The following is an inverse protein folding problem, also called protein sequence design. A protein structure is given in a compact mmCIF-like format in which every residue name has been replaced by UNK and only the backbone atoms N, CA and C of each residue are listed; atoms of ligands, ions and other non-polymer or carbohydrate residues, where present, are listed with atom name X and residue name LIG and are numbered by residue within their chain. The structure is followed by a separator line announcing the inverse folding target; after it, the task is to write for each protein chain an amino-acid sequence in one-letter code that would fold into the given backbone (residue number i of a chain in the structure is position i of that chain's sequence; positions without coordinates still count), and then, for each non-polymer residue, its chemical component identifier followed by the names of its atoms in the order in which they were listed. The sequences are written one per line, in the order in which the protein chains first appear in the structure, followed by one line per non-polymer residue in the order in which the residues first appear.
data_IF_132406979818
#
_entry.id   IF_132406979818
#
_cell.length_a   1.000
_cell.length_b   1.000
_cell.length_c   1.000
_cell.angle_alpha   90.00
_cell.angle_beta   90.00
_cell.angle_gamma   90.00
#
_symmetry.space_group_name_H-M   'P 1'
#
loop_
_entity.id
_entity.type
_entity.pdbx_description
1 polymer ?
#
# COMPACT_ATOMS: atom_id res chain seq x y z
N UNK A 1 -7.12 5.27 2.66
CA UNK A 1 -6.18 5.72 1.90
C UNK A 1 -5.68 7.15 2.16
N UNK A 2 -4.15 7.51 1.74
CA UNK A 2 -3.78 8.98 2.01
C UNK A 2 -2.75 9.18 0.86
N UNK A 3 -2.83 10.00 0.18
CA UNK A 3 -2.79 11.11 -0.66
C UNK A 3 -1.46 11.56 -0.27
N UNK A 4 -0.21 11.21 -0.85
CA UNK A 4 0.94 11.14 -1.09
C UNK A 4 1.21 12.60 -1.38
N UNK A 5 0.74 12.95 -2.24
CA UNK A 5 1.20 14.38 -2.65
C UNK A 5 1.06 15.89 -2.28
N UNK A 6 -0.21 15.53 -0.98
CA UNK A 6 -0.77 16.74 -0.54
C UNK A 6 -1.12 16.17 0.73
N UNK A 7 -0.72 15.25 1.42
CA UNK A 7 -1.09 14.53 2.59
C UNK A 7 -2.36 14.25 3.06
N UNK A 8 -3.29 14.66 2.25
CA UNK A 8 -5.10 14.51 2.24
C UNK A 8 -5.43 12.70 2.98
N UNK A 9 -6.31 12.53 3.40
CA UNK A 9 -7.02 11.35 3.87
C UNK A 9 -8.33 11.32 3.01
N UNK A 10 -8.52 9.92 3.12
CA UNK A 10 -9.42 9.36 2.45
C UNK A 10 -9.96 7.66 3.33
N UNK A 11 -10.25 8.24 4.26
CA UNK A 11 -10.24 6.69 5.21
C UNK A 11 -11.60 6.30 5.30
N UNK A 12 -11.29 4.56 5.49
CA UNK A 12 -12.19 3.82 5.85
C UNK A 12 -12.19 3.98 7.60
N UNK A 13 -13.04 4.14 8.28
CA UNK A 13 -13.59 3.63 9.75
C UNK A 13 -12.74 2.53 10.21
N UNK A 14 -12.99 2.21 11.49
CA UNK A 14 -12.38 1.04 12.05
C UNK A 14 -13.23 -0.03 11.56
N UNK A 15 -11.93 -1.04 10.45
CA UNK A 15 -12.52 -2.24 10.41
C UNK A 15 -12.24 -3.71 11.25
N UNK A 16 -13.43 -4.02 11.95
CA UNK A 16 -12.98 -5.12 12.76
C UNK A 16 -12.32 -6.57 11.98
N UNK A 17 -11.80 -7.23 13.00
CA UNK A 17 -11.78 -9.07 11.96
C UNK A 17 -12.61 -9.60 11.31
N UNK A 18 -12.40 -9.59 9.88
CA UNK A 18 -13.19 -10.06 8.95
C UNK A 18 -14.47 -8.86 8.23
N UNK A 19 -13.80 -8.44 8.66
CA UNK A 19 -14.96 -6.89 7.99
C UNK A 19 -14.16 -6.49 6.57
N UNK A 20 -14.82 -5.65 5.95
CA UNK A 20 -14.13 -5.13 4.92
C UNK A 20 -14.53 -3.74 4.63
N UNK A 21 -14.08 -2.67 3.80
CA UNK A 21 -14.42 -1.56 3.76
C UNK A 21 -14.13 -1.06 2.32
N UNK A 22 -14.76 -0.61 1.64
CA UNK A 22 -14.11 -0.07 0.47
C UNK A 22 -14.19 1.65 0.04
N UNK A 23 -13.75 1.92 -0.83
CA UNK A 23 -12.67 3.50 -0.85
C UNK A 23 -13.07 3.65 -2.46
N UNK A 24 -12.95 4.74 -3.33
CA UNK A 24 -12.80 4.95 -4.46
C UNK A 24 -11.66 5.40 -4.67
N UNK A 25 -11.00 5.31 -5.79
CA UNK A 25 -10.02 5.85 -6.43
C UNK A 25 -9.78 6.63 -7.80
N UNK A 26 -9.95 7.76 -7.88
CA UNK A 26 -10.08 8.54 -9.16
C UNK A 26 -8.74 7.72 -9.73
N UNK A 27 -8.96 7.41 -11.26
CA UNK A 27 -8.23 7.31 -12.10
C UNK A 27 -7.35 8.89 -12.67
N UNK A 28 -6.26 8.31 -12.87
CA UNK A 28 -5.04 9.51 -12.50
C UNK A 28 -4.19 9.90 -11.28
N UNK A 29 -4.89 9.24 -10.52
CA UNK A 29 -4.27 9.49 -8.87
C UNK A 29 -2.64 9.87 -9.05
N UNK A 30 -1.83 10.88 -8.83
CA UNK A 30 -0.40 11.01 -8.48
C UNK A 30 0.54 9.83 -7.31
N UNK A 31 -0.40 9.52 -6.28
CA UNK A 31 0.67 8.59 -5.50
C UNK A 31 -0.37 8.35 -4.32
N UNK A 32 -0.53 7.29 -3.88
CA UNK A 32 -1.20 7.05 -3.14
C UNK A 32 -1.12 5.82 -2.00
N UNK A 33 -1.43 5.81 -0.81
CA UNK A 33 -1.00 4.58 0.23
C UNK A 33 -2.15 4.37 0.85
N UNK A 34 -2.09 3.04 1.34
CA UNK A 34 -2.98 2.26 2.66
C UNK A 34 -2.29 1.86 3.08
N UNK A 35 -2.99 1.92 4.55
CA UNK A 35 -2.29 1.00 5.74
C UNK A 35 -3.08 0.94 7.00
N UNK A 36 -2.60 0.21 8.16
CA UNK A 36 -3.41 -0.08 9.08
C UNK A 36 -3.30 0.97 10.19
N UNK A 37 -3.68 1.22 10.97
CA UNK A 37 -2.97 1.89 12.07
C UNK A 37 -3.39 1.18 13.79
N UNK A 38 -2.43 0.31 13.66
CA UNK A 38 -2.22 -0.28 14.73
C UNK A 38 -0.73 -0.55 15.04
N UNK A 39 -0.75 -1.04 16.39
CA UNK A 39 0.66 -1.40 17.01
C UNK A 39 1.62 -0.19 17.09
N UNK A 40 1.27 0.73 17.07
CA UNK A 40 2.06 1.96 17.01
C UNK A 40 2.18 3.03 15.88
N UNK A 41 1.93 2.51 14.24
CA UNK A 41 1.51 2.88 13.42
C UNK A 41 0.04 4.15 13.91
N UNK A 42 0.82 5.33 13.77
CA UNK A 42 -0.53 6.16 13.54
C UNK A 42 -0.20 7.15 12.33
N UNK A 43 -1.60 7.94 11.79
CA UNK A 43 -1.58 8.57 10.45
C UNK A 43 -0.47 10.06 11.07
N UNK A 44 -0.39 10.65 12.14
CA UNK A 44 -0.06 11.74 12.31
C UNK A 44 1.63 11.78 12.61
N UNK A 45 2.08 10.43 12.30
CA UNK A 45 3.64 10.50 11.78
C UNK A 45 3.91 10.15 10.45
N UNK A 46 3.04 10.22 9.33
CA UNK A 46 3.12 10.46 7.90
C UNK A 46 2.62 11.89 8.02
N UNK A 47 3.81 12.39 6.74
CA UNK A 47 4.65 12.04 6.10
C UNK A 47 5.92 12.83 6.75
N UNK A 48 6.86 12.82 7.97
CA UNK A 48 8.10 13.02 8.49
C UNK A 48 8.97 12.13 8.43
N UNK A 49 10.14 12.62 7.10
CA UNK A 49 11.56 12.20 7.05
C UNK A 49 12.22 11.60 8.53
N UNK A 50 11.51 11.74 10.03
CA UNK A 50 12.68 11.70 10.97
C UNK A 50 11.97 11.05 11.86
N UNK A 51 11.16 9.64 11.72
CA UNK A 51 9.98 9.08 12.64
C UNK A 51 10.90 7.53 12.49
N UNK A 52 11.01 7.06 13.38
CA UNK A 52 11.16 5.39 13.33
C UNK A 52 9.38 5.14 13.66
N UNK A 53 8.96 4.79 11.96
CA UNK A 53 6.97 4.18 12.25
C UNK A 53 7.46 2.69 11.82
N UNK A 54 6.21 2.18 12.22
CA UNK A 54 6.33 1.06 12.20
C UNK A 54 5.02 0.54 11.50
N UNK A 55 4.90 1.21 10.26
CA UNK A 55 4.10 1.61 9.33
C UNK A 55 4.33 0.36 7.58
N UNK A 56 3.76 -0.67 7.53
CA UNK A 56 4.02 -1.86 6.87
C UNK A 56 2.83 -0.61 5.84
N UNK A 57 3.61 -0.24 4.34
CA UNK A 57 2.58 0.54 3.61
C UNK A 57 2.15 -0.21 2.40
N UNK A 58 1.22 -0.34 1.62
CA UNK A 58 1.28 -0.48 0.13
C UNK A 58 0.89 0.85 -0.52
N UNK A 59 2.16 1.27 -1.51
CA UNK A 59 2.24 2.57 -2.25
C UNK A 59 1.88 1.97 -3.51
N UNK A 60 0.70 2.99 -4.06
CA UNK A 60 0.30 2.72 -5.59
C UNK A 60 0.50 4.34 -6.14
N UNK A 61 0.37 3.95 -7.03
CA UNK A 61 0.31 5.16 -8.35
C UNK A 61 -0.14 5.04 -9.70
N UNK A 62 -1.28 5.61 -9.97
CA UNK A 62 -2.55 5.50 -10.74
C UNK A 62 -2.47 6.90 -11.80
N UNK A 63 -0.84 7.44 -11.72
CA UNK A 63 -0.62 8.43 -12.42
C UNK A 63 -0.74 9.09 -14.04
N UNK A 64 -0.26 7.55 -14.52
CA UNK A 64 -0.54 6.86 -15.66
C UNK A 64 -1.38 5.52 -16.35
N UNK A 65 -2.22 6.06 -16.78
CA UNK A 65 -3.50 5.08 -17.24
C UNK A 65 -2.85 3.76 -17.76
N UNK A 66 -1.85 3.67 -18.88
CA UNK A 66 -0.90 2.78 -19.04
C UNK A 66 -0.04 2.32 -18.20
N UNK A 67 0.26 2.49 -16.82
CA UNK A 67 1.06 1.77 -15.56
C UNK A 67 0.58 2.28 -14.58
N UNK A 68 -0.54 1.49 -13.92
CA UNK A 68 -1.02 1.42 -13.02
C UNK A 68 -0.26 0.59 -11.83
N UNK A 69 1.10 1.26 -10.96
CA UNK A 69 2.09 0.26 -10.13
C UNK A 69 1.48 0.28 -8.64
N UNK A 70 2.12 -0.91 -7.90
CA UNK A 70 1.57 -0.79 -6.36
C UNK A 70 3.06 -1.63 -6.35
N UNK A 71 3.37 -1.20 -4.82
CA UNK A 71 4.70 -2.24 -4.21
C UNK A 71 4.24 -2.27 -2.37
N UNK A 72 4.51 -3.39 -1.84
CA UNK A 72 4.47 -3.12 -0.34
C UNK A 72 5.77 -2.26 -0.11
N UNK A 73 5.85 -1.41 1.14
CA UNK A 73 7.12 -0.85 1.60
C UNK A 73 6.85 -1.15 3.24
N UNK A 74 7.81 -1.35 3.33
CA UNK A 74 8.72 -1.83 5.02
C UNK A 74 9.68 -0.80 5.30
N UNK A 75 9.98 0.46 4.29
CA UNK A 75 10.87 1.57 4.22
C UNK A 75 10.45 2.13 5.98
N UNK A 76 9.13 2.17 5.93
CA UNK A 76 8.74 2.77 7.43
C UNK A 76 8.45 1.94 7.99
N UNK A 77 8.90 0.94 8.24
CA UNK A 77 8.74 -0.29 9.37
C UNK A 77 8.00 -1.00 8.75
N UNK A 78 7.10 -1.68 10.29
CA UNK A 78 6.35 -3.23 10.21
C UNK A 78 5.40 -3.17 10.94
N UNK A 79 3.73 -3.24 11.10
CA UNK A 79 3.04 -3.28 12.12
C UNK A 79 2.55 -4.67 11.43
N UNK A 80 1.88 -4.75 10.25
CA UNK A 80 0.59 -5.89 9.81
C UNK A 80 1.30 -6.43 8.68
N UNK A 81 1.24 -7.36 8.23
CA UNK A 81 1.09 -8.01 7.13
C UNK A 81 0.25 -7.36 6.33
N UNK A 82 0.73 -7.36 4.82
CA UNK A 82 -0.22 -6.64 3.87
C UNK A 82 -0.16 -7.86 3.04
N UNK A 83 -1.66 -8.10 2.58
CA UNK A 83 -1.24 -8.79 0.80
C UNK A 83 -2.18 -8.45 0.20
N UNK A 84 -2.14 -8.05 -1.20
CA UNK A 84 -2.48 -7.28 -2.29
C UNK A 84 -2.95 -8.24 -3.80
N UNK A 85 -4.04 -7.79 -4.02
CA UNK A 85 -4.29 -7.97 -5.36
C UNK A 85 -5.01 -7.24 -6.29
N UNK A 86 -4.89 -7.02 -8.10
CA UNK A 86 -5.40 -6.37 -8.74
C UNK A 86 -6.58 -7.18 -9.03
N UNK A 87 -8.06 -6.27 -9.01
CA UNK A 87 -9.20 -6.80 -9.32
C UNK A 87 -9.21 -7.56 -10.67
N UNK A 88 -8.19 -7.02 -11.92
CA UNK A 88 -7.99 -8.20 -12.72
C UNK A 88 -7.42 -9.50 -12.75
N UNK A 89 -7.57 -10.59 -12.60
CA UNK A 89 -6.78 -11.90 -12.49
C UNK A 89 -6.09 -12.30 -13.35
N UNK A 90 -5.77 -11.33 -14.47
CA UNK A 90 -4.32 -11.44 -15.15
C UNK A 90 -3.07 -10.96 -14.34
N UNK A 91 -3.03 -10.30 -14.07
CA UNK A 91 -2.52 -9.25 -13.10
C UNK A 91 -2.22 -9.44 -11.34
N UNK A 92 -0.75 -10.16 -11.37
CA UNK A 92 -0.44 -10.62 -10.44
C UNK A 92 -0.25 -9.09 -9.06
N UNK A 93 -0.53 -9.92 -7.70
CA UNK A 93 -0.41 -8.70 -6.50
C UNK A 93 0.71 -9.40 -5.95
N UNK A 94 0.42 -8.69 -4.58
CA UNK A 94 2.29 -8.99 -3.73
C UNK A 94 1.82 -9.03 -2.45
N UNK A 95 2.44 -9.73 -1.82
CA UNK A 95 2.36 -10.09 -0.17
C UNK A 95 3.54 -10.00 0.60
N UNK A 96 3.61 -9.61 2.00
CA UNK A 96 4.71 -9.00 2.54
C UNK A 96 3.64 -9.54 4.47
N UNK A 97 3.87 -10.77 4.54
CA UNK A 97 3.36 -11.09 5.80
C UNK A 97 3.90 -11.09 7.11
N UNK A 98 5.31 -11.29 7.22
CA UNK A 98 6.18 -11.01 8.07
C UNK A 98 6.92 -9.76 8.17
N UNK A 99 7.63 -9.23 9.68
CA UNK A 99 8.68 -8.22 9.32
C UNK A 99 10.06 -8.18 8.37
N UNK A 100 10.29 -9.87 8.07
CA UNK A 100 11.43 -9.78 7.05
C UNK A 100 11.21 -10.55 5.49
N UNK A 101 9.69 -9.78 4.93
CA UNK A 101 9.66 -10.64 3.74
C UNK A 101 10.53 -9.99 2.65
N UNK A 102 10.73 -11.10 1.92
CA UNK A 102 12.42 -10.87 0.95
C UNK A 102 12.06 -9.77 -0.08
N UNK A 103 13.14 -8.79 -0.63
CA UNK A 103 12.85 -7.68 -1.69
C UNK A 103 11.99 -7.89 -2.81
N UNK A 104 11.57 -9.11 -2.92
CA UNK A 104 10.54 -9.55 -4.13
C UNK A 104 9.10 -9.24 -3.86
N UNK A 105 8.72 -9.31 -2.36
CA UNK A 105 7.94 -8.97 -1.51
C UNK A 105 7.26 -7.40 -1.23
N UNK A 106 8.83 -6.93 -0.58
CA UNK A 106 8.36 -5.44 -0.42
C UNK A 106 9.37 -4.55 -0.72
N UNK A 107 9.56 -2.86 -0.90
CA UNK A 107 10.37 -2.50 -0.83
C UNK A 107 11.08 -2.17 0.40
N UNK A 108 12.56 -2.33 0.79
CA UNK A 108 12.81 -2.49 2.22
C UNK A 108 14.47 -1.34 1.98
N UNK A 109 14.56 -1.04 1.12
CA UNK A 109 16.01 -0.13 0.80
C UNK A 109 15.63 0.74 -0.29
N UNK A 110 16.15 1.93 -0.12
CA UNK A 110 16.19 2.47 -1.39
C UNK A 110 16.73 2.57 -2.61
N UNK A 111 17.30 1.16 -3.11
CA UNK A 111 17.87 0.43 -4.03
C UNK A 111 17.28 -0.50 -4.53
N UNK A 112 16.15 -0.96 -4.26
CA UNK A 112 15.25 -2.44 -4.29
C UNK A 112 14.04 -2.44 -4.77
N UNK A 113 13.27 -1.20 -4.78
CA UNK A 113 11.98 -0.81 -5.15
C UNK A 113 11.41 -1.43 -6.37
N UNK A 114 12.50 -2.05 -7.48
CA UNK A 114 12.15 -2.48 -9.11
C UNK A 114 11.65 -3.97 -8.71
N UNK A 115 11.83 -4.52 -7.67
CA UNK A 115 11.56 -6.34 -7.33
C UNK A 115 10.37 -6.18 -7.01
N UNK A 116 9.90 -5.54 -5.80
CA UNK A 116 8.55 -5.27 -5.55
C UNK A 116 6.99 -4.53 -5.99
N UNK A 117 7.80 -4.19 -7.13
CA UNK A 117 6.87 -3.50 -8.10
C UNK A 117 6.04 -4.53 -8.56
N UNK A 118 4.44 -4.41 -8.73
CA UNK A 118 3.55 -5.13 -9.84
C UNK A 118 2.79 -3.44 -10.05
N UNK A 119 2.55 -4.48 -11.62
CA UNK A 119 2.07 -3.60 -12.37
C UNK A 119 0.77 -3.89 -12.87
N UNK A 120 -0.25 -3.16 -13.44
CA UNK A 120 -1.70 -3.21 -14.17
C UNK A 120 -1.79 -2.86 -14.79
N UNK A 121 -2.08 -2.99 -16.65
CA UNK A 121 -2.25 -1.70 -17.69
C UNK A 121 -3.76 -1.76 -17.66
N UNK A 122 -4.62 -2.44 -17.06
CA UNK A 122 -6.03 -2.66 -17.20
C UNK A 122 -7.03 -1.14 -16.67
N UNK A 123 -7.35 -0.78 -17.71
CA UNK A 123 -8.67 0.19 -17.28
C UNK A 123 -9.04 0.17 -16.09
N UNK A 124 -9.55 0.85 -15.13
CA UNK A 124 -10.67 0.58 -14.33
C UNK A 124 -10.01 -0.53 -13.06
N UNK A 125 -9.52 -0.65 -12.82
CA UNK A 125 -8.63 -2.05 -12.31
C UNK A 125 -8.27 -0.87 -10.81
N UNK A 126 -9.14 -1.75 -10.09
CA UNK A 126 -9.19 -2.03 -8.01
C UNK A 126 -8.43 -2.50 -8.21
N UNK A 127 -7.99 -2.67 -6.36
CA UNK A 127 -7.07 -3.04 -5.53
C UNK A 127 -7.88 -4.00 -4.63
N UNK A 128 -7.48 -5.31 -4.15
CA UNK A 128 -7.93 -5.54 -2.77
C UNK A 128 -6.92 -5.33 -1.92
N UNK A 129 -7.32 -5.25 -0.65
CA UNK A 129 -6.03 -5.23 0.03
C UNK A 129 -6.29 -5.99 2.04
N UNK A 130 -6.25 -7.39 1.83
CA UNK A 130 -5.83 -7.75 3.09
C UNK A 130 -5.12 -7.27 4.41
N UNK A 131 -5.58 -7.34 5.38
CA UNK A 131 -4.61 -6.92 6.55
C UNK A 131 -4.26 -8.17 7.30
N UNK A 132 -3.09 -8.64 8.20
CA UNK A 132 -2.53 -9.76 8.73
C UNK A 132 -1.98 -9.38 9.86
N UNK A 133 -2.48 -10.03 10.92
CA UNK A 133 -1.82 -9.86 12.14
C UNK A 133 -1.25 -11.32 12.64
#
# INVERSE_FOLDING_TARGET
MFHAGDGTTAAAGTINRGQASAIQIPENEGGYRVFAQTGGCRREQLPRWRGIYRCTLLECSDDNPNFRQCDISRIDGYNVGIVFSFTDGSCGGNSCTDPNCGPGNAFSTPTNGGASIRTCNTPGVGIFVTFTC
#
